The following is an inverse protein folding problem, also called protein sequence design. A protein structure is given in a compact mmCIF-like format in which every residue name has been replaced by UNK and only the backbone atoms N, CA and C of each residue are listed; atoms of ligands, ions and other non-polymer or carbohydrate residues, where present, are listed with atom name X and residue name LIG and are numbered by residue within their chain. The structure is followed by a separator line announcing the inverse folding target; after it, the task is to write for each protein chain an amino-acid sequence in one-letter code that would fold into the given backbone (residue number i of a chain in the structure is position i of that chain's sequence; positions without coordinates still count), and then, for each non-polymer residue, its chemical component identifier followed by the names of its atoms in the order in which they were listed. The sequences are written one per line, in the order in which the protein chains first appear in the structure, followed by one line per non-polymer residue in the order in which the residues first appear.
data_IF_578706825358
#
_entry.id   IF_578706825358
#
_cell.length_a   1.000
_cell.length_b   1.000
_cell.length_c   1.000
_cell.angle_alpha   90.00
_cell.angle_beta   90.00
_cell.angle_gamma   90.00
#
_symmetry.space_group_name_H-M   'P 1'
#
loop_
_entity.id
_entity.type
_entity.pdbx_description
1 polymer ?
#
# COMPACT_ATOMS: atom_id res chain seq x y z
N UNK A 1 -23.40 -10.45 -8.11
CA UNK A 1 -22.44 -10.34 -7.64
C UNK A 1 -22.14 -11.29 -6.35
N UNK A 2 -23.50 -11.78 -5.49
CA UNK A 2 -22.91 -12.45 -4.71
C UNK A 2 -22.06 -14.08 -4.96
N UNK A 3 -22.84 -14.49 -6.60
CA UNK A 3 -21.99 -15.44 -6.74
C UNK A 3 -20.89 -15.46 -7.20
N UNK A 4 -20.14 -14.75 -7.42
CA UNK A 4 -18.84 -14.13 -8.49
C UNK A 4 -18.10 -14.35 -7.23
N UNK A 5 -18.42 -13.55 -6.31
CA UNK A 5 -17.49 -13.75 -5.03
C UNK A 5 -17.68 -15.27 -4.31
N UNK A 6 -18.40 -16.13 -4.41
CA UNK A 6 -18.43 -17.64 -3.81
C UNK A 6 -16.93 -18.27 -5.20
N UNK A 7 -17.48 -17.86 -5.87
CA UNK A 7 -16.72 -19.28 -7.05
C UNK A 7 -15.32 -18.23 -7.28
N UNK A 8 -14.82 -16.84 -6.61
CA UNK A 8 -13.43 -16.05 -6.80
C UNK A 8 -12.92 -17.01 -5.19
N UNK A 9 -13.63 -17.24 -3.94
CA UNK A 9 -12.51 -17.63 -3.01
C UNK A 9 -12.86 -19.02 -3.19
N UNK A 10 -13.95 -20.08 -3.80
CA UNK A 10 -14.09 -21.35 -3.63
C UNK A 10 -13.12 -21.18 -4.90
N UNK A 11 -12.34 -20.83 -5.80
CA UNK A 11 -11.48 -21.10 -6.83
C UNK A 11 -9.80 -21.29 -6.03
N UNK A 12 -9.66 -20.04 -5.33
CA UNK A 12 -8.81 -19.50 -4.10
C UNK A 12 -8.40 -20.78 -3.13
N UNK A 13 -9.41 -21.15 -2.67
CA UNK A 13 -9.52 -22.37 -2.08
C UNK A 13 -9.13 -23.91 -2.56
N UNK A 14 -9.56 -23.95 -3.51
CA UNK A 14 -8.93 -25.33 -4.30
C UNK A 14 -7.69 -24.80 -5.03
N UNK A 15 -7.22 -23.85 -5.36
CA UNK A 15 -5.25 -23.56 -5.74
C UNK A 15 -4.58 -23.87 -4.50
N UNK A 16 -5.33 -23.54 -3.46
CA UNK A 16 -4.65 -23.58 -1.99
C UNK A 16 -4.06 -25.26 -1.55
N UNK A 17 -5.67 -26.19 -1.72
CA UNK A 17 -5.71 -27.47 -1.81
C UNK A 17 -4.49 -28.06 -2.63
N UNK A 18 -4.44 -27.97 -3.95
CA UNK A 18 -3.03 -28.13 -4.37
C UNK A 18 -1.97 -27.67 -4.75
N UNK A 19 -1.67 -26.72 -4.24
CA UNK A 19 -0.04 -26.36 -4.04
C UNK A 19 0.43 -26.97 -2.73
N UNK A 20 0.09 -28.03 -1.85
CA UNK A 20 0.90 -28.65 -0.99
C UNK A 20 1.69 -29.38 -1.75
N UNK A 21 2.18 -29.67 -2.71
CA UNK A 21 2.50 -30.77 -3.15
C UNK A 21 4.17 -30.54 -4.39
N UNK A 22 4.58 -29.52 -3.74
CA UNK A 22 5.43 -28.66 -4.68
C UNK A 22 6.53 -27.97 -4.14
N UNK A 23 7.38 -28.76 -2.26
CA UNK A 23 8.31 -27.87 -2.03
C UNK A 23 9.88 -28.45 -3.12
N UNK A 24 10.33 -27.45 -4.12
CA UNK A 24 11.64 -27.65 -4.11
C UNK A 24 12.61 -26.81 -3.61
N UNK A 25 13.42 -27.31 -2.82
CA UNK A 25 14.41 -26.39 -2.66
C UNK A 25 15.14 -25.30 -3.01
N UNK A 26 14.62 -24.16 -3.01
CA UNK A 26 15.69 -23.01 -3.44
C UNK A 26 17.08 -23.16 -2.73
N UNK A 27 18.26 -23.12 -3.73
CA UNK A 27 19.32 -23.16 -3.18
C UNK A 27 19.88 -21.36 -2.80
N UNK A 28 20.57 -21.19 -1.57
CA UNK A 28 20.89 -19.59 -1.19
C UNK A 28 20.99 -19.22 -2.62
N UNK A 29 20.49 -18.17 -2.47
CA UNK A 29 20.96 -16.70 -4.06
C UNK A 29 22.66 -16.48 -3.59
N UNK A 30 23.89 -17.05 -3.60
CA UNK A 30 24.95 -16.92 -3.64
C UNK A 30 25.72 -16.41 -5.43
N UNK A 31 26.00 -15.02 -5.00
CA UNK A 31 26.34 -14.26 -6.19
C UNK A 31 27.24 -12.69 -6.16
N UNK A 32 28.16 -12.85 -7.24
CA UNK A 32 28.46 -11.34 -6.82
C UNK A 32 27.35 -9.93 -7.61
N UNK A 33 26.49 -9.25 -6.70
CA UNK A 33 25.66 -8.56 -7.07
C UNK A 33 26.15 -7.29 -7.23
N UNK A 34 25.90 -6.48 -8.37
CA UNK A 34 25.88 -5.01 -8.64
C UNK A 34 25.28 -4.21 -8.12
N UNK A 35 25.17 -3.33 -7.28
CA UNK A 35 24.22 -2.67 -6.61
C UNK A 35 23.73 -1.80 -7.50
N UNK A 36 24.65 -0.98 -8.36
CA UNK A 36 23.63 0.25 -9.24
C UNK A 36 22.97 -0.50 -10.07
N UNK A 37 22.85 -1.69 -10.54
CA UNK A 37 22.07 -1.85 -11.86
C UNK A 37 20.48 -2.56 -10.88
N UNK A 38 20.37 -3.04 -9.62
CA UNK A 38 19.76 -4.27 -9.21
C UNK A 38 18.41 -3.20 -9.05
N UNK A 39 17.11 -3.45 -9.40
CA UNK A 39 15.57 -2.69 -9.05
C UNK A 39 15.11 -3.40 -7.78
N UNK A 40 15.42 -4.34 -7.50
CA UNK A 40 15.23 -5.31 -6.09
C UNK A 40 16.29 -5.87 -5.59
N UNK A 41 16.31 -6.23 -4.31
CA UNK A 41 17.10 -7.14 -3.53
C UNK A 41 17.19 -8.18 -4.60
N UNK A 42 15.93 -9.27 -4.99
CA UNK A 42 15.78 -10.71 -5.14
C UNK A 42 15.35 -9.76 -6.60
N UNK A 43 15.91 -10.64 -7.37
CA UNK A 43 15.12 -11.19 -9.44
C UNK A 43 14.09 -11.68 -9.02
N UNK A 44 13.13 -10.75 -10.25
CA UNK A 44 11.92 -12.38 -10.39
C UNK A 44 12.20 -13.47 -10.90
N UNK A 45 11.79 -14.56 -10.06
CA UNK A 45 11.80 -16.15 -10.60
C UNK A 45 11.66 -16.26 -12.24
N UNK A 46 12.24 -17.14 -12.61
CA UNK A 46 12.74 -17.83 -14.55
C UNK A 46 11.22 -18.11 -14.59
N UNK A 47 10.49 -18.75 -13.60
CA UNK A 47 9.52 -19.11 -14.00
C UNK A 47 8.61 -18.85 -12.97
N UNK A 48 7.01 -18.27 -13.67
CA UNK A 48 5.65 -17.89 -12.66
C UNK A 48 4.95 -18.72 -13.39
N UNK A 49 4.10 -19.55 -12.73
CA UNK A 49 2.75 -20.12 -13.34
C UNK A 49 1.75 -19.59 -13.91
N UNK A 50 1.04 -20.01 -14.86
CA UNK A 50 0.31 -19.32 -15.63
C UNK A 50 -0.85 -18.79 -15.31
N UNK A 51 -1.45 -19.15 -14.18
CA UNK A 51 -2.89 -18.41 -13.53
C UNK A 51 -1.94 -17.27 -12.67
N UNK A 52 -1.00 -17.21 -11.99
CA UNK A 52 -0.28 -16.36 -10.91
C UNK A 52 0.51 -14.73 -12.01
N UNK A 53 0.82 -15.46 -13.48
CA UNK A 53 1.23 -14.51 -14.43
C UNK A 53 0.00 -13.88 -15.20
N UNK A 54 -1.49 -14.22 -15.30
CA UNK A 54 -2.52 -13.70 -15.62
C UNK A 54 -2.53 -12.87 -14.32
N UNK A 55 -2.72 -13.16 -13.63
CA UNK A 55 -3.34 -12.47 -12.37
C UNK A 55 -2.65 -10.75 -12.08
N UNK A 56 -0.72 -11.09 -12.21
CA UNK A 56 -0.31 -10.51 -11.81
C UNK A 56 -0.37 -9.10 -13.23
N UNK A 57 -0.70 -9.81 -14.48
CA UNK A 57 -0.99 -8.90 -15.74
C UNK A 57 -2.36 -7.91 -15.54
N UNK A 58 -3.31 -8.55 -15.07
CA UNK A 58 -4.24 -7.80 -14.64
C UNK A 58 -4.33 -6.84 -13.45
N UNK A 59 -3.77 -6.91 -12.58
CA UNK A 59 -2.53 -5.74 -11.54
C UNK A 59 -1.47 -4.58 -12.28
N UNK A 60 -1.18 -5.03 -13.19
CA UNK A 60 -0.51 -3.89 -13.84
C UNK A 60 -1.31 -3.09 -14.74
N UNK A 61 -2.29 -3.85 -15.13
CA UNK A 61 -3.16 -3.24 -16.40
C UNK A 61 -4.02 -2.48 -14.91
N UNK A 62 -4.54 -2.56 -14.16
CA UNK A 62 -5.27 -1.49 -12.74
C UNK A 62 -4.26 -1.00 -12.06
N UNK A 63 -2.82 -1.04 -12.31
CA UNK A 63 -2.18 0.49 -11.51
C UNK A 63 -1.49 1.22 -12.67
N UNK A 64 -2.22 0.49 -14.32
CA UNK A 64 -1.52 0.91 -15.43
C UNK A 64 0.22 1.37 -15.75
N UNK A 65 0.74 0.36 -15.26
CA UNK A 65 2.09 -0.06 -15.19
C UNK A 65 2.27 -1.31 -14.87
N UNK A 66 3.48 -1.66 -15.17
CA UNK A 66 4.21 -3.14 -15.15
C UNK A 66 5.15 -2.65 -14.06
N UNK A 67 4.53 -3.77 -12.98
CA UNK A 67 4.59 -3.84 -11.56
C UNK A 67 5.77 -5.01 -11.18
N UNK A 68 7.13 -4.27 -10.53
CA UNK A 68 8.16 -5.50 -9.97
C UNK A 68 7.77 -6.46 -9.01
N UNK A 69 6.78 -5.29 -7.90
CA UNK A 69 6.38 -6.14 -6.86
C UNK A 69 5.82 -7.72 -6.98
N UNK A 70 4.57 -7.58 -7.82
CA UNK A 70 3.97 -8.51 -8.24
C UNK A 70 4.76 -10.03 -8.96
N UNK A 71 5.96 -9.32 -9.67
CA UNK A 71 6.60 -10.40 -9.86
C UNK A 71 7.55 -11.10 -8.96
N UNK A 72 8.45 -10.00 -8.48
CA UNK A 72 9.53 -10.40 -7.09
C UNK A 72 8.21 -11.25 -5.91
N UNK A 73 7.17 -11.18 -5.50
CA UNK A 73 6.36 -12.20 -4.94
C UNK A 73 5.92 -13.42 -5.33
N UNK A 74 6.30 -13.49 -6.71
CA UNK A 74 5.64 -14.91 -7.21
C UNK A 74 6.64 -15.80 -7.06
N UNK A 75 7.89 -15.57 -6.27
CA UNK A 75 8.71 -16.63 -5.55
C UNK A 75 7.71 -17.59 -5.04
N UNK A 76 6.71 -16.96 -4.28
CA UNK A 76 5.65 -17.70 -3.22
C UNK A 76 4.41 -17.31 -3.86
N UNK A 77 4.18 -18.24 -4.79
CA UNK A 77 2.29 -18.25 -5.24
C UNK A 77 1.08 -17.67 -3.85
N UNK A 78 1.28 -18.47 -2.46
CA UNK A 78 0.97 -18.03 -1.82
C UNK A 78 1.21 -16.99 -1.01
N UNK A 79 1.89 -16.20 -0.81
CA UNK A 79 1.89 -14.44 -0.40
C UNK A 79 1.86 -13.60 -1.41
N UNK A 80 2.30 -13.99 -3.07
CA UNK A 80 1.37 -13.03 -4.17
C UNK A 80 -0.15 -13.32 -3.98
N UNK A 81 -0.78 -14.22 -3.94
CA UNK A 81 -1.84 -14.23 -4.06
C UNK A 81 -2.43 -13.49 -2.53
N UNK A 82 -2.07 -13.50 -1.44
CA UNK A 82 -2.43 -12.94 -0.29
C UNK A 82 -2.33 -11.41 0.13
N UNK A 83 -1.43 -11.12 -0.75
CA UNK A 83 -0.95 -9.60 -0.96
C UNK A 83 -1.57 -8.82 -1.81
N UNK A 84 -2.20 -10.13 -2.92
CA UNK A 84 -3.49 -9.26 -3.65
C UNK A 84 -4.78 -9.39 -3.27
N UNK A 85 -5.11 -10.61 -3.07
CA UNK A 85 -6.14 -10.10 -2.23
C UNK A 85 -6.65 -9.18 -1.16
N UNK A 86 -5.59 -8.93 -0.21
CA UNK A 86 -5.60 -7.49 1.03
C UNK A 86 -5.63 -6.50 0.09
N UNK A 87 -4.47 -6.17 -1.00
CA UNK A 87 -4.52 -5.09 -1.51
C UNK A 87 -6.48 -5.18 -1.92
N UNK A 88 -6.96 -5.82 -3.07
CA UNK A 88 -8.40 -5.62 -3.49
C UNK A 88 -9.22 -5.41 -3.01
N UNK A 89 -9.72 -6.54 -1.87
CA UNK A 89 -10.56 -6.41 -0.53
C UNK A 89 -10.90 -5.23 -0.05
N UNK A 90 -9.19 -4.42 0.80
CA UNK A 90 -9.21 -3.52 1.87
C UNK A 90 -9.66 -2.12 0.71
N UNK A 91 -9.01 -2.49 -0.66
CA UNK A 91 -9.96 -1.11 -1.56
C UNK A 91 -11.21 -1.16 -2.20
N UNK A 92 -11.48 -2.43 -2.41
CA UNK A 92 -13.03 -2.40 -2.35
C UNK A 92 -13.83 -1.91 -1.35
N UNK A 93 -13.53 -2.63 -0.21
CA UNK A 93 -14.31 -2.49 1.02
C UNK A 93 -14.12 -1.03 1.49
N UNK A 94 -13.53 -0.37 1.24
CA UNK A 94 -13.09 1.36 1.48
C UNK A 94 -13.82 1.87 0.72
N UNK A 95 -13.94 1.71 -0.65
CA UNK A 95 -15.18 2.65 -1.33
C UNK A 95 -16.29 2.39 -1.43
N UNK A 96 -16.46 1.29 -0.18
CA UNK A 96 -18.52 1.24 0.12
C UNK A 96 -18.41 1.94 0.74
N UNK A 97 -17.61 2.73 1.83
CA UNK A 97 -18.03 3.19 3.11
C UNK A 97 -17.22 5.04 3.78
N UNK A 98 -15.82 4.77 2.87
CA UNK A 98 -15.32 6.18 2.41
C UNK A 98 -15.50 7.08 1.09
N UNK A 99 -15.46 8.14 0.97
CA UNK A 99 -15.13 8.95 -0.21
C UNK A 99 -13.82 8.80 -0.81
N UNK A 100 -13.66 9.16 -2.16
CA UNK A 100 -12.22 8.55 -2.54
C UNK A 100 -11.30 9.52 -1.95
N UNK A 101 -11.32 10.53 -2.58
CA UNK A 101 -10.81 11.47 -1.26
C UNK A 101 -9.93 11.51 -0.10
N UNK A 102 -10.73 11.05 0.66
CA UNK A 102 -10.60 10.38 2.05
C UNK A 102 -9.17 9.24 2.58
N UNK A 103 -9.70 8.17 1.07
CA UNK A 103 -8.86 7.12 1.03
C UNK A 103 -7.26 7.06 0.50
N UNK A 104 -7.80 8.88 -0.39
CA UNK A 104 -6.51 9.34 -1.24
C UNK A 104 -5.82 10.04 0.02
N UNK A 105 -5.86 10.68 0.64
CA UNK A 105 -5.03 11.88 1.91
C UNK A 105 -4.66 10.45 2.74
N UNK A 106 -5.39 9.32 3.24
CA UNK A 106 -4.74 8.65 3.93
C UNK A 106 -3.86 8.17 3.45
N UNK A 107 -3.31 7.58 2.25
CA UNK A 107 -2.75 6.54 1.56
C UNK A 107 -1.36 7.44 1.68
N UNK A 108 -1.27 8.78 1.20
CA UNK A 108 -0.31 9.29 1.44
C UNK A 108 0.15 10.10 2.60
N UNK A 109 -0.79 10.49 3.67
CA UNK A 109 -0.07 10.43 4.85
C UNK A 109 0.51 9.41 5.16
N UNK A 110 0.42 8.13 5.06
CA UNK A 110 0.74 6.87 6.23
C UNK A 110 1.30 6.52 5.12
N UNK A 111 2.02 6.85 3.76
CA UNK A 111 3.21 6.78 2.79
C UNK A 111 4.33 7.93 3.09
N UNK A 112 3.80 8.85 4.11
CA UNK A 112 5.00 10.19 4.67
C UNK A 112 5.39 9.58 5.96
N UNK A 113 4.23 8.76 6.27
CA UNK A 113 4.63 8.43 8.11
C UNK A 113 5.77 7.39 8.29
N UNK A 114 5.55 6.12 6.67
CA UNK A 114 6.37 5.65 7.08
C UNK A 114 7.47 5.82 6.16
N UNK A 115 9.10 5.87 5.84
CA UNK A 115 9.78 6.28 5.17
C UNK A 115 9.86 5.34 3.87
N UNK A 116 8.72 5.35 3.03
CA UNK A 116 8.98 4.38 2.07
C UNK A 116 8.76 5.26 0.54
N UNK A 117 9.53 5.55 -0.29
CA UNK A 117 9.84 5.99 -1.36
C UNK A 117 8.70 5.21 -2.79
N UNK A 118 8.87 4.22 -2.35
CA UNK A 118 7.53 3.45 -3.41
C UNK A 118 6.25 3.61 -2.97
N UNK A 119 6.06 3.76 -1.77
CA UNK A 119 4.68 3.59 -1.36
C UNK A 119 3.67 5.18 -1.38
N UNK A 120 5.06 6.16 -1.17
CA UNK A 120 4.48 7.71 -1.28
C UNK A 120 4.47 7.62 -3.21
N UNK A 121 5.17 7.52 -3.74
CA UNK A 121 5.31 7.56 -5.71
C UNK A 121 3.80 6.77 -5.68
N UNK A 122 3.63 5.68 -5.57
CA UNK A 122 1.89 5.30 -6.20
C UNK A 122 0.40 5.68 -5.64
N UNK A 123 0.79 6.17 -4.23
CA UNK A 123 0.15 6.34 -3.17
C UNK A 123 -0.44 7.96 -3.88
N UNK A 124 0.71 8.87 -4.01
CA UNK A 124 0.27 10.15 -4.47
C UNK A 124 0.05 10.32 -5.90
N UNK A 125 0.11 9.11 -6.67
CA UNK A 125 -0.20 9.59 -8.32
C UNK A 125 -1.82 10.19 -8.62
N UNK A 126 -1.26 11.31 -9.08
CA UNK A 126 -2.40 11.93 -9.65
C UNK A 126 -3.52 12.66 -8.57
N UNK A 127 -3.26 13.01 -7.19
CA UNK A 127 -3.29 13.37 -6.33
C UNK A 127 -4.50 14.78 -6.19
N UNK A 128 -3.97 15.51 -7.49
CA UNK A 128 -4.73 16.75 -8.00
C UNK A 128 -6.36 16.38 -8.64
N UNK A 129 -6.22 15.19 -8.93
CA UNK A 129 -7.38 14.84 -9.38
C UNK A 129 -8.89 14.77 -8.25
N UNK A 130 -8.20 14.74 -7.16
CA UNK A 130 -8.70 14.61 -5.54
C UNK A 130 -9.49 15.97 -5.25
N UNK A 131 -9.09 16.70 -6.00
CA UNK A 131 -8.92 18.38 -5.24
C UNK A 131 -8.22 18.58 -3.98
N UNK A 132 -6.65 17.54 -4.00
CA UNK A 132 -5.63 17.90 -2.85
C UNK A 132 -4.85 19.11 -2.94
N UNK A 133 -4.84 20.11 -2.60
CA UNK A 133 -3.73 21.20 -2.69
C UNK A 133 -2.46 21.32 -2.28
N UNK A 134 -1.26 21.94 -2.81
CA UNK A 134 -0.29 21.63 -2.18
C UNK A 134 -0.29 21.93 -0.51
N UNK A 135 -0.96 22.95 -0.23
CA UNK A 135 -1.10 23.72 1.44
C UNK A 135 -1.56 21.78 2.07
N UNK A 136 -2.32 21.36 1.47
CA UNK A 136 -2.64 20.06 2.22
C UNK A 136 -1.90 19.14 2.14
N UNK A 137 -1.08 18.83 0.42
CA UNK A 137 0.29 17.53 0.61
C UNK A 137 1.40 18.32 1.88
N UNK A 138 1.64 19.55 1.69
CA UNK A 138 2.67 20.01 2.98
C UNK A 138 1.79 19.60 4.70
N UNK A 139 0.56 19.72 4.98
CA UNK A 139 -0.02 19.23 6.25
C UNK A 139 0.15 17.54 5.86
N UNK A 140 0.67 16.56 4.88
CA UNK A 140 0.55 15.62 5.14
C UNK A 140 1.61 15.26 5.15
N UNK A 141 2.64 16.07 5.26
CA UNK A 141 3.97 16.01 4.95
C UNK A 141 4.64 16.36 6.28
N UNK A 142 3.82 16.59 7.20
CA UNK A 142 4.02 17.04 8.52
C UNK A 142 4.62 18.52 8.79
N UNK A 143 4.96 19.23 7.54
CA UNK A 143 5.65 20.67 7.48
C UNK A 143 5.05 21.29 8.13
N UNK A 144 3.14 21.23 7.61
CA UNK A 144 2.80 22.27 8.67
C UNK A 144 1.89 21.08 9.55
N UNK A 145 1.34 21.73 10.50
CA UNK A 145 0.56 20.95 11.52
C UNK A 145 -0.74 20.62 10.77
N UNK A 146 -1.32 19.47 11.33
CA UNK A 146 -2.13 19.20 10.07
C UNK A 146 -3.67 19.91 11.04
N UNK A 147 -3.96 20.35 12.19
CA UNK A 147 -4.75 21.35 12.40
C UNK A 147 -4.82 23.20 12.17
N UNK A 148 -3.77 22.91 11.39
CA UNK A 148 -3.62 24.68 10.65
C UNK A 148 -4.07 24.84 9.05
N UNK A 149 -4.18 23.31 8.26
CA UNK A 149 -5.05 23.66 7.38
C UNK A 149 -6.17 23.16 7.00
N UNK A 150 -7.01 24.42 6.95
CA UNK A 150 -8.04 25.12 6.98
C UNK A 150 -9.28 24.34 6.03
N UNK A 151 -8.25 23.81 4.91
CA UNK A 151 -9.15 23.42 3.88
C UNK A 151 -9.64 21.66 4.21
N UNK A 152 -8.81 21.17 5.17
CA UNK A 152 -9.57 19.95 6.05
C UNK A 152 -10.41 20.22 6.90
N UNK A 153 -11.48 19.38 6.92
CA UNK A 153 -12.47 19.11 7.27
C UNK A 153 -12.39 18.07 8.29
N UNK A 154 -12.81 18.72 9.86
CA UNK A 154 -12.89 17.58 11.23
C UNK A 154 -12.58 16.33 10.98
N UNK A 155 -13.29 15.89 9.92
CA UNK A 155 -13.43 14.16 9.77
C UNK A 155 -12.28 13.99 9.14
N UNK A 156 -11.56 14.74 8.24
CA UNK A 156 -10.29 14.03 7.41
C UNK A 156 -9.06 14.32 8.21
N UNK A 157 -9.29 15.51 8.71
CA UNK A 157 -8.30 15.91 10.29
C UNK A 157 -7.85 14.90 11.48
N UNK A 158 -8.89 13.76 11.56
CA UNK A 158 -9.69 12.99 12.69
C UNK A 158 -8.79 11.74 11.83
N UNK A 159 -9.11 11.53 10.95
CA UNK A 159 -8.86 10.15 9.72
C UNK A 159 -7.37 9.92 9.77
N UNK A 160 -6.58 11.33 9.36
CA UNK A 160 -5.18 11.51 9.14
C UNK A 160 -4.46 11.13 10.23
N UNK A 161 -4.55 12.08 11.60
CA UNK A 161 -4.06 11.58 12.90
C UNK A 161 -4.16 10.52 13.38
N UNK A 162 -5.34 9.68 13.13
CA UNK A 162 -5.34 8.03 13.51
C UNK A 162 -4.65 7.36 12.21
N UNK A 163 -4.48 7.78 11.46
CA UNK A 163 -3.68 6.78 10.61
C UNK A 163 -2.42 6.84 10.79
N UNK A 164 -1.96 8.58 11.28
CA UNK A 164 -0.59 8.72 11.47
C UNK A 164 -0.26 8.08 12.64
N UNK A 165 -0.92 8.13 13.97
CA UNK A 165 -0.62 7.41 15.27
C UNK A 165 -0.59 5.42 15.33
N UNK A 166 -1.51 5.30 14.65
CA UNK A 166 -1.42 3.66 13.59
C UNK A 166 -0.01 3.12 12.95
N UNK A 167 0.80 4.22 11.76
CA UNK A 167 1.96 3.75 11.25
C UNK A 167 3.41 4.05 12.25
N UNK A 168 3.06 4.75 13.71
CA UNK A 168 3.94 5.10 14.15
C UNK A 168 4.50 3.78 14.45
N UNK A 169 5.61 3.80 15.79
CA UNK A 169 6.43 2.75 15.88
C UNK A 169 7.05 3.38 17.36
N UNK A 170 6.95 3.27 18.45
CA UNK A 170 5.19 2.57 18.82
C UNK A 170 3.84 3.31 18.69
N UNK A 171 3.10 2.58 18.59
CA UNK A 171 1.62 2.93 18.34
C UNK A 171 1.29 3.61 19.67
N UNK A 172 0.86 4.69 19.50
CA UNK A 172 0.29 5.54 20.52
C UNK A 172 -1.20 6.32 20.68
N UNK A 173 -2.18 5.79 20.53
CA UNK A 173 -3.55 6.27 20.86
C UNK A 173 -4.16 7.05 22.01
N UNK A 174 -4.10 8.29 21.82
CA UNK A 174 -4.68 9.07 23.21
C UNK A 174 -6.23 8.79 22.97
N UNK A 175 -7.06 8.90 24.52
CA UNK A 175 -8.18 9.03 24.41
C UNK A 175 -9.23 9.83 23.88
N UNK A 176 -8.58 11.16 23.73
CA UNK A 176 -9.19 12.06 22.57
C UNK A 176 -9.63 11.87 21.63
N UNK A 177 -8.46 11.89 21.11
CA UNK A 177 -8.48 10.76 19.68
C UNK A 177 -9.37 9.85 19.01
N UNK A 178 -10.03 8.79 20.40
CA UNK A 178 -10.41 7.69 20.14
C UNK A 178 -11.79 8.27 19.92
N UNK A 179 -12.03 9.63 21.12
CA UNK A 179 -13.74 9.71 21.22
C UNK A 179 -13.85 10.69 19.65
N UNK A 180 -12.90 11.26 19.46
CA UNK A 180 -13.24 11.70 18.18
C UNK A 180 -13.49 10.89 17.03
N UNK A 181 -12.90 10.09 16.90
CA UNK A 181 -13.32 8.85 15.78
C UNK A 181 -14.59 8.40 16.01
N UNK A 182 -15.18 7.84 17.59
CA UNK A 182 -16.78 7.33 17.57
C UNK A 182 -17.57 8.33 17.06
N UNK A 183 -17.03 9.66 17.55
CA UNK A 183 -18.13 10.96 17.26
C UNK A 183 -18.95 10.66 15.53
N UNK A 184 -17.29 11.22 15.24
CA UNK A 184 -17.06 11.15 13.48
C UNK A 184 -17.43 10.17 12.22
N UNK A 185 -16.92 8.99 12.81
CA UNK A 185 -17.07 7.89 11.79
C UNK A 185 -18.26 6.55 12.73
N UNK A 186 -18.93 5.77 11.72
CA UNK A 186 -19.43 4.54 12.27
C UNK A 186 -18.31 3.40 12.33
N UNK A 187 -18.55 2.88 13.22
CA UNK A 187 -17.45 1.64 13.43
C UNK A 187 -17.16 0.67 12.16
N UNK A 188 -17.82 0.71 11.50
CA UNK A 188 -17.85 -0.24 9.60
C UNK A 188 -16.62 0.92 9.36
N UNK A 189 -16.59 2.34 9.43
CA UNK A 189 -15.49 3.19 8.57
C UNK A 189 -14.58 3.51 9.11
N UNK A 190 -14.42 3.53 10.70
CA UNK A 190 -13.13 3.04 11.91
C UNK A 190 -12.59 1.58 11.64
N UNK A 191 -13.35 0.69 11.05
CA UNK A 191 -12.65 -0.51 11.01
C UNK A 191 -11.98 -0.62 9.19
N UNK A 192 -12.90 0.33 8.44
CA UNK A 192 -12.09 0.47 7.24
C UNK A 192 -11.02 1.15 7.32
N UNK A 193 -11.00 2.54 8.19
CA UNK A 193 -9.43 3.54 7.68
C UNK A 193 -8.22 2.49 8.83
N UNK A 194 -8.52 1.68 9.98
CA UNK A 194 -7.41 0.86 10.31
C UNK A 194 -7.20 -0.12 9.40
N UNK A 195 -7.88 -1.00 8.89
CA UNK A 195 -7.39 -1.85 7.48
C UNK A 195 -6.68 -1.09 6.57
N UNK A 196 -7.05 0.17 5.69
CA UNK A 196 -6.54 0.57 5.33
C UNK A 196 -4.80 1.06 5.44
N UNK A 197 -4.81 1.61 6.73
CA UNK A 197 -3.74 1.91 7.21
C UNK A 197 -2.47 1.13 7.17
N UNK A 198 -3.48 -0.27 7.85
CA UNK A 198 -2.87 -1.84 7.93
C UNK A 198 -1.86 -2.22 6.86
N UNK A 199 -3.28 -1.62 5.73
CA UNK A 199 -2.51 -2.43 4.51
C UNK A 199 -1.77 -1.35 4.09
N UNK A 200 -1.70 -0.06 3.89
CA UNK A 200 -0.34 0.74 3.62
C UNK A 200 0.59 0.17 4.03
N UNK A 201 1.18 0.38 5.51
CA UNK A 201 2.19 -0.35 6.60
C UNK A 201 2.87 -1.51 6.23
N UNK A 202 2.00 -2.63 5.90
CA UNK A 202 2.56 -3.68 5.09
C UNK A 202 2.86 -3.42 3.81
N UNK A 203 2.31 -2.93 2.76
CA UNK A 203 2.85 -2.42 1.15
C UNK A 203 4.28 -1.84 1.39
N UNK A 204 4.52 -0.79 2.23
CA UNK A 204 5.52 0.06 2.50
C UNK A 204 7.11 -1.05 3.05
N UNK A 205 6.28 -1.71 4.30
CA UNK A 205 7.28 -2.23 4.66
C UNK A 205 7.69 -3.78 4.06
N UNK A 206 7.20 -4.29 3.37
CA UNK A 206 7.26 -5.34 2.27
C UNK A 206 8.12 -5.28 1.26
N UNK A 207 7.75 -3.80 0.43
CA UNK A 207 8.37 -2.97 -0.48
C UNK A 207 10.02 -2.79 0.13
N UNK A 208 9.88 -2.31 0.88
CA UNK A 208 11.36 -1.60 1.48
C UNK A 208 12.38 -2.92 2.20
N UNK A 209 12.22 -3.83 2.67
CA UNK A 209 12.46 -5.72 2.62
C UNK A 209 13.09 -6.06 0.82
N UNK A 210 12.04 -5.84 0.22
CA UNK A 210 12.81 -6.08 -0.79
C UNK A 210 13.52 -5.14 -1.63
N UNK A 211 13.89 -4.39 -1.12
CA UNK A 211 14.48 -3.00 -2.09
C UNK A 211 14.13 -3.02 -3.26
N UNK A 212 12.50 -3.17 -3.54
CA UNK A 212 12.29 -2.18 -4.60
C UNK A 212 11.87 -0.94 -4.60
N UNK A 213 12.94 -0.05 -5.82
CA UNK A 213 12.82 1.07 -6.48
C UNK A 213 11.42 1.45 -6.53
N UNK A 214 11.23 2.85 -6.36
CA UNK A 214 9.74 3.54 -6.78
C UNK A 214 9.21 3.15 -8.10
N UNK A 215 8.14 3.19 -8.84
CA UNK A 215 7.77 2.49 -10.09
C UNK A 215 7.81 4.00 -11.07
N UNK A 216 7.96 4.94 -10.63
CA UNK A 216 8.24 6.50 -11.31
C UNK A 216 6.70 6.43 -11.86
N UNK A 217 5.81 6.79 -11.08
CA UNK A 217 4.35 7.55 -11.24
C UNK A 217 4.12 9.05 -10.93
N UNK A 218 5.11 10.03 -11.02
CA UNK A 218 5.34 11.01 -10.74
C UNK A 218 6.67 11.66 -10.36
N UNK A 219 7.19 12.22 -10.58
CA UNK A 219 8.33 13.54 -10.63
C UNK A 219 8.32 14.72 -10.14
N UNK A 220 6.61 15.08 -9.19
CA UNK A 220 6.09 16.36 -8.85
C UNK A 220 7.04 16.51 -7.71
N UNK A 221 8.04 17.81 -7.50
CA UNK A 221 8.74 18.85 -6.57
C UNK A 221 7.76 18.59 -5.07
N UNK A 222 6.99 19.07 -4.99
CA UNK A 222 6.33 19.18 -3.80
C UNK A 222 5.99 17.68 -3.02
N UNK A 223 6.42 16.79 -3.65
CA UNK A 223 6.02 15.39 -2.99
C UNK A 223 7.27 14.95 -1.92
N UNK A 224 8.63 15.49 -2.92
CA UNK A 224 9.60 15.52 -1.96
C UNK A 224 10.34 14.01 -1.93
N UNK A 225 9.53 13.00 -3.09
CA UNK A 225 10.13 11.31 -2.64
C UNK A 225 11.45 11.10 -2.44
N UNK A 226 12.33 11.63 -3.37
CA UNK A 226 13.98 11.35 -2.82
C UNK A 226 14.13 11.72 -1.61
N UNK A 227 13.55 12.69 -0.25
CA UNK A 227 13.93 12.34 0.64
C UNK A 227 13.42 11.62 1.76
N UNK A 228 12.56 10.34 0.97
CA UNK A 228 12.21 9.29 2.07
C UNK A 228 12.94 8.31 1.51
N UNK A 229 14.07 8.60 0.64
CA UNK A 229 15.01 7.17 -0.01
C UNK A 229 15.82 6.55 1.28
N UNK A 230 15.36 5.16 1.23
CA UNK A 230 16.00 4.21 2.30
C UNK A 230 17.43 3.36 1.43
N UNK A 231 17.90 4.04 0.31
CA UNK A 231 18.79 2.82 -0.02
C UNK A 231 19.69 3.54 -0.33
N UNK A 232 20.57 4.23 0.14
CA UNK A 232 21.82 5.17 0.31
C UNK A 232 21.78 5.73 1.47
N UNK A 233 21.28 5.36 2.41
CA UNK A 233 21.43 5.71 4.27
C UNK A 233 22.24 4.98 4.73
#
# INVERSE_FOLDING_TARGET
MKKLFIIIVQFCLLVISSCVSSNKENKPVGGNYDENTMKSLVNPPKKTSFFLRRMIKIADKKAEKEMLTGRVLSWSSKIAISSGLLELYVEEGAATCLDERMIKILRIKISYTIPSPFALDINSWNYENFNITEEEIKGLQDINKIDSITSFSEKEKTALKYAHELSKTPISLNQKLLNDLRRLFSEKEIVTIAALTAKVNYWARLIEALRIKPAGYTDDPILQIDNYNTFNK
#
